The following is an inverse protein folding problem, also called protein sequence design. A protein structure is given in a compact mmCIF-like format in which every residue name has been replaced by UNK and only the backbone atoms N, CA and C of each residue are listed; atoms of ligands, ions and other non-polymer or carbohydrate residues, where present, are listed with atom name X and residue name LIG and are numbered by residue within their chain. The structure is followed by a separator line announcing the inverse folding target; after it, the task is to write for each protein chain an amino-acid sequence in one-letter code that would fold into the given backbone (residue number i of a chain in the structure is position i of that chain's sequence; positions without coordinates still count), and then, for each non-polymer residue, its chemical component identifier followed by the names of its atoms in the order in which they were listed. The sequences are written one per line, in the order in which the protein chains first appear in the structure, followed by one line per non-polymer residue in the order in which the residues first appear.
data_IF_854996796070
#
_entry.id   IF_854996796070
#
_cell.length_a   1.000
_cell.length_b   1.000
_cell.length_c   1.000
_cell.angle_alpha   90.00
_cell.angle_beta   90.00
_cell.angle_gamma   90.00
#
_symmetry.space_group_name_H-M   'P 1'
#
loop_
_entity.id
_entity.type
_entity.pdbx_description
1 polymer ?
#
# COMPACT_ATOMS: atom_id res chain seq x y z
N UNK A 1 23.01 6.81 -63.81
CA UNK A 1 23.95 7.05 -63.73
C UNK A 1 23.87 8.39 -62.64
N UNK A 2 24.37 8.71 -61.53
CA UNK A 2 24.30 9.46 -60.63
C UNK A 2 23.63 8.89 -59.37
N UNK A 3 25.07 8.48 -58.51
CA UNK A 3 24.84 7.72 -57.17
C UNK A 3 24.73 8.76 -56.08
N UNK A 4 24.22 8.70 -54.84
CA UNK A 4 24.49 9.44 -53.48
C UNK A 4 23.81 8.24 -52.67
N UNK A 5 25.07 7.61 -51.71
CA UNK A 5 25.72 7.30 -50.34
C UNK A 5 24.23 6.96 -49.52
N UNK A 6 24.61 5.94 -49.29
CA UNK A 6 23.77 4.80 -47.88
C UNK A 6 25.40 4.76 -46.92
N UNK A 7 24.96 5.34 -45.77
CA UNK A 7 26.32 5.89 -44.42
C UNK A 7 25.99 4.55 -43.96
N UNK A 8 26.84 3.76 -43.51
CA UNK A 8 26.58 2.78 -42.41
C UNK A 8 26.89 2.68 -41.17
N UNK A 9 25.79 2.66 -40.14
CA UNK A 9 26.10 2.80 -38.64
C UNK A 9 26.14 1.80 -38.00
N UNK A 10 26.98 0.96 -37.85
CA UNK A 10 27.13 -1.06 -37.23
C UNK A 10 27.42 -0.25 -35.22
N UNK A 11 26.54 -0.51 -34.64
CA UNK A 11 26.21 -0.72 -33.08
C UNK A 11 26.01 -1.74 -32.74
N UNK A 12 27.30 -2.42 -31.79
CA UNK A 12 26.99 -3.79 -31.65
C UNK A 12 25.75 -4.34 -30.73
N UNK A 13 25.26 -5.75 -31.16
CA UNK A 13 24.39 -6.22 -30.10
C UNK A 13 24.93 -6.72 -28.91
N UNK A 14 24.41 -6.32 -27.28
CA UNK A 14 24.32 -7.33 -26.61
C UNK A 14 23.73 -8.35 -26.80
N UNK A 15 23.35 -9.87 -26.61
CA UNK A 15 22.98 -10.91 -26.82
C UNK A 15 22.57 -11.43 -25.18
N UNK A 16 21.47 -11.25 -23.83
CA UNK A 16 21.10 -11.73 -22.91
C UNK A 16 21.08 -12.88 -22.97
N UNK A 17 21.91 -13.55 -22.73
CA UNK A 17 21.68 -15.28 -22.89
C UNK A 17 21.91 -15.63 -20.98
N UNK A 18 20.39 -15.68 -20.14
CA UNK A 18 20.31 -16.28 -19.49
C UNK A 18 20.96 -17.54 -18.91
N UNK A 19 21.65 -17.43 -18.21
CA UNK A 19 21.98 -19.26 -17.48
C UNK A 19 21.94 -19.55 -16.00
N UNK A 20 21.17 -19.75 -15.35
CA UNK A 20 21.24 -19.79 -13.49
C UNK A 20 23.04 -20.71 -13.51
N UNK A 21 23.27 -19.65 -12.46
CA UNK A 21 23.98 -20.41 -11.04
C UNK A 21 24.64 -18.92 -10.19
N UNK A 22 24.46 -19.60 -9.35
CA UNK A 22 24.77 -18.41 -7.50
C UNK A 22 25.94 -17.03 -7.73
N UNK A 23 26.03 -16.21 -6.70
CA UNK A 23 26.96 -15.85 -5.88
C UNK A 23 27.50 -14.37 -6.90
N UNK A 24 27.30 -13.60 -6.00
CA UNK A 24 28.10 -12.19 -5.88
C UNK A 24 28.94 -12.33 -5.15
N UNK A 25 30.26 -11.86 -5.49
CA UNK A 25 31.50 -11.47 -4.57
C UNK A 25 31.47 -9.83 -4.97
N UNK A 26 31.25 -8.98 -4.44
CA UNK A 26 31.71 -7.35 -4.68
C UNK A 26 33.12 -7.43 -4.51
N UNK A 27 33.76 -6.96 -5.43
CA UNK A 27 35.81 -6.36 -5.79
C UNK A 27 35.36 -5.26 -6.06
N UNK A 28 35.35 -4.35 -5.19
CA UNK A 28 35.37 -2.77 -5.59
C UNK A 28 37.33 -2.60 -5.61
N UNK A 29 37.15 -1.98 -6.67
CA UNK A 29 38.37 -1.57 -7.40
C UNK A 29 38.55 -0.12 -7.10
N UNK A 30 39.19 1.03 -6.24
CA UNK A 30 39.35 2.07 -6.14
C UNK A 30 40.15 2.67 -6.99
N UNK A 31 39.53 3.99 -7.50
CA UNK A 31 40.40 4.71 -8.65
C UNK A 31 40.17 6.38 -7.48
N UNK A 32 41.77 6.83 -7.24
CA UNK A 32 41.81 7.78 -6.65
C UNK A 32 42.03 9.18 -7.27
N UNK A 33 41.29 9.97 -7.14
CA UNK A 33 41.66 11.43 -7.27
C UNK A 33 41.68 12.13 -6.27
N UNK A 34 43.30 12.73 -6.19
CA UNK A 34 43.73 13.54 -5.51
C UNK A 34 43.71 14.93 -5.88
N UNK A 35 43.02 15.94 -4.99
CA UNK A 35 43.69 17.66 -5.04
C UNK A 35 44.28 18.16 -4.35
N UNK A 36 45.32 19.01 -4.47
CA UNK A 36 46.25 19.56 -4.24
C UNK A 36 45.61 20.24 -2.47
N UNK A 37 46.48 20.79 -2.00
CA UNK A 37 46.86 21.32 -0.69
C UNK A 37 47.20 22.99 -0.58
N UNK A 38 46.47 23.53 -0.10
CA UNK A 38 46.78 24.80 0.27
C UNK A 38 46.45 25.18 1.81
N UNK A 39 47.01 25.15 2.90
CA UNK A 39 46.56 25.03 4.55
C UNK A 39 45.87 26.40 4.67
N UNK A 40 44.92 26.47 6.16
CA UNK A 40 45.31 27.05 7.19
C UNK A 40 44.55 26.57 8.34
N UNK A 41 45.28 26.48 9.35
CA UNK A 41 44.95 26.22 10.86
C UNK A 41 44.43 26.42 11.32
N UNK A 42 43.10 26.34 11.92
CA UNK A 42 42.42 26.30 13.21
C UNK A 42 41.52 25.16 13.79
N UNK A 43 42.29 24.94 15.27
CA UNK A 43 41.99 23.86 16.39
C UNK A 43 40.90 24.43 17.01
N UNK A 44 40.07 23.58 17.24
CA UNK A 44 38.81 23.07 17.89
C UNK A 44 38.95 21.73 18.95
N UNK A 45 38.52 21.78 20.15
CA UNK A 45 38.83 20.51 20.85
C UNK A 45 37.85 20.46 21.34
N UNK A 46 37.59 18.55 21.04
CA UNK A 46 36.30 17.52 20.98
C UNK A 46 36.86 17.32 23.34
N UNK A 47 36.00 17.50 23.46
CA UNK A 47 35.96 16.95 25.40
C UNK A 47 35.56 15.36 25.23
N UNK A 48 35.88 14.48 26.05
CA UNK A 48 35.92 13.00 26.20
C UNK A 48 34.68 12.15 26.74
N UNK A 49 33.92 11.26 26.80
CA UNK A 49 33.64 10.23 26.99
C UNK A 49 32.80 10.46 28.22
N UNK A 50 31.50 10.14 28.82
CA UNK A 50 30.78 9.62 29.39
C UNK A 50 30.13 8.51 29.39
N UNK A 51 30.46 6.92 30.09
CA UNK A 51 29.86 5.85 29.77
C UNK A 51 29.52 5.53 30.65
N UNK A 52 27.82 5.81 31.31
CA UNK A 52 26.90 5.06 32.53
C UNK A 52 26.55 3.60 31.96
N UNK A 53 27.00 3.00 32.39
CA UNK A 53 25.74 1.02 32.75
C UNK A 53 25.28 1.37 33.40
N UNK A 54 23.79 1.03 32.83
CA UNK A 54 23.01 0.80 33.92
C UNK A 54 22.70 -0.86 33.62
N UNK A 55 22.60 -1.20 34.72
CA UNK A 55 22.35 -2.80 34.97
C UNK A 55 20.78 -3.27 35.02
N UNK A 56 20.85 -4.10 34.00
CA UNK A 56 19.66 -5.12 33.94
C UNK A 56 19.09 -5.82 35.15
N UNK A 57 18.49 -5.24 36.01
CA UNK A 57 17.78 -6.68 37.32
C UNK A 57 16.52 -7.32 36.53
N UNK A 58 16.91 -8.24 36.06
CA UNK A 58 14.97 -8.74 35.50
C UNK A 58 14.79 -9.28 36.74
N UNK A 59 13.42 -8.85 37.17
CA UNK A 59 12.38 -9.37 38.43
C UNK A 59 11.27 -10.59 37.84
N UNK A 60 11.27 -11.64 38.06
CA UNK A 60 10.19 -12.78 37.52
C UNK A 60 9.19 -12.78 38.81
N UNK A 61 7.70 -12.57 38.59
CA UNK A 61 7.21 -13.39 40.09
C UNK A 61 6.24 -14.86 39.50
N UNK A 62 6.11 -15.48 40.59
CA UNK A 62 6.27 -16.88 40.37
C UNK A 62 4.49 -17.28 40.49
N UNK A 63 4.12 -17.69 39.45
CA UNK A 63 3.14 -18.48 39.25
C UNK A 63 2.31 -19.30 40.64
N UNK A 64 1.31 -19.15 41.67
CA UNK A 64 0.70 -20.12 42.32
C UNK A 64 -0.43 -20.17 41.95
N UNK A 65 -0.49 -21.39 42.20
CA UNK A 65 -1.35 -22.50 41.77
C UNK A 65 -2.40 -22.81 43.32
N UNK A 66 -2.95 -22.24 42.96
CA UNK A 66 -4.05 -23.35 44.58
C UNK A 66 -5.61 -23.92 43.88
N UNK A 67 -5.20 -25.10 44.08
CA UNK A 67 -6.00 -26.19 44.13
C UNK A 67 -7.01 -26.17 45.15
N UNK A 68 -8.48 -26.00 45.52
CA UNK A 68 -8.99 -26.49 46.07
C UNK A 68 -10.25 -27.61 45.46
N UNK A 69 -9.98 -28.80 46.63
CA UNK A 69 -11.11 -30.12 46.12
C UNK A 69 -12.14 -29.73 47.32
N UNK A 70 -13.68 -30.39 46.60
CA UNK A 70 -14.12 -30.16 47.31
C UNK A 70 -15.42 -30.50 49.17
N UNK A 71 -16.44 -29.88 48.78
CA UNK A 71 -17.49 -31.15 49.45
C UNK A 71 -18.60 -30.99 48.89
N UNK A 72 -19.19 -32.20 48.63
CA UNK A 72 -20.24 -32.86 47.86
C UNK A 72 -22.04 -32.60 49.41
N UNK A 73 -22.99 -32.57 48.97
CA UNK A 73 -24.12 -33.33 48.87
C UNK A 73 -25.19 -32.94 49.59
N UNK A 74 -26.28 -33.13 48.56
CA UNK A 74 -27.84 -33.21 48.99
C UNK A 74 -28.96 -31.28 49.17
N UNK A 75 -29.79 -31.72 48.22
CA UNK A 75 -30.97 -30.89 48.56
C UNK A 75 -31.57 -30.46 46.97
N UNK A 76 -32.48 -32.06 46.64
CA UNK A 76 -33.83 -32.19 45.74
C UNK A 76 -34.92 -31.50 46.27
N UNK A 77 -35.10 -30.58 45.60
CA UNK A 77 -36.23 -29.74 45.65
C UNK A 77 -37.22 -29.68 43.98
N UNK A 78 -38.33 -29.62 43.71
CA UNK A 78 -38.85 -29.61 42.42
C UNK A 78 -38.95 -28.34 41.82
N UNK A 79 -38.63 -28.48 40.05
CA UNK A 79 -39.16 -28.85 39.17
C UNK A 79 -40.48 -27.05 39.12
N UNK A 80 -39.31 -26.25 38.48
CA UNK A 80 -40.34 -25.17 37.68
C UNK A 80 -39.35 -25.01 36.13
N UNK A 81 -39.88 -25.63 35.30
CA UNK A 81 -39.34 -25.91 33.61
C UNK A 81 -39.20 -24.57 33.43
N UNK A 82 -38.37 -23.80 33.72
CA UNK A 82 -37.93 -22.33 33.25
C UNK A 82 -37.24 -23.18 31.71
N UNK A 83 -37.84 -23.09 30.44
CA UNK A 83 -37.19 -23.48 29.16
C UNK A 83 -35.77 -22.73 28.93
N UNK A 84 -34.69 -23.73 29.01
CA UNK A 84 -33.47 -22.82 28.89
C UNK A 84 -33.66 -23.08 27.15
N UNK A 85 -33.95 -22.19 26.70
CA UNK A 85 -33.48 -21.76 24.87
C UNK A 85 -32.67 -21.96 25.19
N UNK A 86 -32.19 -23.25 23.88
CA UNK A 86 -30.86 -23.61 23.97
C UNK A 86 -30.32 -22.80 22.94
N UNK A 87 -29.44 -21.80 23.77
CA UNK A 87 -28.35 -20.47 22.58
C UNK A 87 -27.69 -21.86 22.17
N UNK A 88 -27.81 -21.89 20.94
CA UNK A 88 -27.22 -22.48 19.92
C UNK A 88 -25.82 -21.59 20.12
N UNK A 89 -24.55 -22.15 20.29
CA UNK A 89 -23.32 -20.95 20.36
C UNK A 89 -23.49 -20.17 18.89
N UNK A 90 -23.48 -18.91 18.67
CA UNK A 90 -22.96 -18.30 17.66
C UNK A 90 -21.93 -18.82 17.01
N UNK A 91 -22.50 -19.47 15.94
CA UNK A 91 -21.33 -20.48 14.85
C UNK A 91 -20.33 -19.37 14.51
N UNK A 92 -19.33 -18.73 14.74
CA UNK A 92 -17.91 -18.32 14.32
C UNK A 92 -18.00 -18.17 13.06
N UNK A 93 -18.11 -17.20 12.35
CA UNK A 93 -17.67 -17.17 11.04
C UNK A 93 -16.13 -18.21 10.54
N UNK A 94 -17.18 -19.35 9.54
CA UNK A 94 -15.73 -20.00 9.23
C UNK A 94 -14.49 -19.44 8.70
N UNK A 95 -13.66 -20.40 9.39
CA UNK A 95 -12.08 -19.75 8.88
C UNK A 95 -11.64 -19.83 7.45
N UNK A 96 -12.15 -20.31 7.19
CA UNK A 96 -11.99 -21.15 5.14
C UNK A 96 -12.65 -19.30 4.89
N UNK A 97 -14.07 -18.87 5.14
CA UNK A 97 -14.59 -17.67 4.84
C UNK A 97 -13.87 -16.20 4.90
N UNK A 98 -12.96 -16.60 6.32
CA UNK A 98 -12.21 -15.43 6.99
C UNK A 98 -11.17 -14.95 5.59
N UNK A 99 -10.14 -16.39 5.28
CA UNK A 99 -9.49 -16.15 4.31
C UNK A 99 -9.69 -15.71 2.97
N UNK A 100 -10.75 -16.13 2.43
CA UNK A 100 -11.60 -15.63 1.17
C UNK A 100 -11.60 -13.83 1.49
N UNK A 101 -12.13 -13.54 2.37
CA UNK A 101 -12.13 -12.08 2.25
C UNK A 101 -11.22 -11.29 2.87
N UNK A 102 -10.37 -11.74 3.25
CA UNK A 102 -8.75 -11.60 3.67
C UNK A 102 -7.98 -11.27 2.32
N UNK A 103 -8.19 -12.50 1.27
CA UNK A 103 -7.77 -12.48 -0.03
C UNK A 103 -8.14 -11.80 -0.45
N UNK A 104 -9.52 -11.50 -0.88
CA UNK A 104 -10.08 -10.56 -1.76
C UNK A 104 -10.13 -9.13 -1.11
N UNK A 105 -9.83 -8.64 0.28
CA UNK A 105 -9.46 -7.03 0.55
C UNK A 105 -8.09 -7.06 -0.22
N UNK A 106 -6.94 -8.07 0.10
CA UNK A 106 -5.76 -7.65 -0.07
C UNK A 106 -6.03 -7.48 -1.91
N UNK A 107 -6.61 -8.37 -2.49
CA UNK A 107 -6.82 -7.91 -4.15
C UNK A 107 -7.46 -6.64 -4.23
N UNK A 108 -8.51 -6.60 -3.76
CA UNK A 108 -9.11 -4.99 -4.12
C UNK A 108 -8.12 -3.67 -3.90
N UNK A 109 -7.09 -3.88 -2.11
CA UNK A 109 -5.95 -2.86 -2.32
C UNK A 109 -5.13 -2.69 -3.37
N UNK A 110 -4.83 -3.94 -3.46
CA UNK A 110 -3.12 -4.10 -4.78
C UNK A 110 -4.04 -3.54 -6.55
N UNK A 111 -5.22 -4.11 -6.96
CA UNK A 111 -5.91 -3.51 -7.76
C UNK A 111 -5.80 -1.70 -7.88
N UNK A 112 -6.49 -1.12 -6.71
CA UNK A 112 -6.67 0.14 -6.53
C UNK A 112 -4.99 1.17 -6.71
N UNK A 113 -4.83 0.43 -5.48
CA UNK A 113 -3.02 0.56 -5.89
C UNK A 113 -2.39 0.74 -7.04
N UNK A 114 -2.61 -0.35 -7.76
CA UNK A 114 -2.30 -0.33 -9.35
C UNK A 114 -2.62 0.65 -9.97
N UNK A 115 -3.79 0.87 -10.35
CA UNK A 115 -4.84 2.26 -10.63
C UNK A 115 -4.18 3.47 -10.18
N UNK A 116 -3.97 3.34 -8.82
CA UNK A 116 -2.78 4.92 -8.75
C UNK A 116 -1.37 5.00 -9.22
N UNK A 117 -0.67 4.05 -9.36
CA UNK A 117 0.61 3.61 -10.03
C UNK A 117 0.64 4.33 -11.60
N UNK A 118 -0.94 3.58 -12.28
CA UNK A 118 -0.62 4.39 -13.54
C UNK A 118 -0.95 5.54 -13.97
N UNK A 119 -1.70 6.35 -12.89
CA UNK A 119 -2.67 7.70 -13.08
C UNK A 119 -1.24 8.32 -12.27
N UNK A 120 0.25 8.13 -11.86
CA UNK A 120 1.17 8.14 -11.42
C UNK A 120 2.44 8.44 -12.30
N UNK A 121 2.59 7.07 -13.21
CA UNK A 121 3.13 7.49 -14.56
C UNK A 121 3.35 8.39 -15.26
N UNK A 122 1.20 8.96 -15.69
CA UNK A 122 1.47 9.80 -16.58
C UNK A 122 1.18 11.48 -15.92
N UNK A 123 1.86 11.21 -14.74
CA UNK A 123 1.46 12.88 -14.11
C UNK A 123 2.32 14.15 -14.82
N UNK A 124 3.75 13.28 -15.40
CA UNK A 124 4.51 14.64 -15.98
C UNK A 124 3.57 14.78 -18.01
N UNK A 125 3.08 13.52 -18.14
CA UNK A 125 2.43 14.37 -19.18
C UNK A 125 1.04 15.31 -18.49
N UNK A 126 0.02 15.02 -17.15
CA UNK A 126 -0.66 15.62 -17.23
C UNK A 126 -0.64 17.22 -16.80
N UNK A 127 0.84 17.45 -16.59
CA UNK A 127 1.46 18.60 -16.45
C UNK A 127 2.03 19.16 -17.79
N UNK A 128 1.70 18.57 -19.00
CA UNK A 128 2.73 19.33 -19.61
C UNK A 128 1.09 20.02 -20.42
N UNK A 129 1.62 21.45 -20.73
CA UNK A 129 0.05 22.66 -20.88
C UNK A 129 0.38 22.92 -22.26
N UNK A 130 1.69 22.38 -23.42
CA UNK A 130 1.63 22.54 -24.68
C UNK A 130 0.81 21.66 -25.17
N UNK A 131 0.57 20.51 -24.66
CA UNK A 131 -0.20 19.17 -25.14
C UNK A 131 -1.24 19.92 -25.10
N UNK A 132 -2.10 20.15 -26.05
CA UNK A 132 -3.76 20.17 -26.05
C UNK A 132 -4.50 19.16 -25.65
N UNK A 133 -3.83 18.30 -26.44
CA UNK A 133 -5.07 16.83 -26.34
C UNK A 133 -3.63 15.45 -25.52
N UNK A 134 -3.56 15.26 -25.01
CA UNK A 134 -3.06 14.58 -23.87
C UNK A 134 -3.44 13.02 -24.44
N UNK A 135 -2.37 11.98 -24.90
CA UNK A 135 -2.73 10.48 -25.09
C UNK A 135 -2.54 9.50 -24.16
N UNK A 136 -3.69 10.13 -23.27
CA UNK A 136 -4.08 9.37 -22.00
C UNK A 136 -5.44 8.75 -22.52
N UNK A 137 -6.22 7.57 -22.85
CA UNK A 137 -7.72 7.68 -23.13
C UNK A 137 -8.09 6.22 -21.44
N UNK A 138 -9.36 5.82 -21.58
CA UNK A 138 -9.75 5.10 -20.57
C UNK A 138 -9.46 3.57 -20.94
N UNK A 139 -9.20 3.33 -21.94
CA UNK A 139 -8.65 2.34 -22.58
C UNK A 139 -7.05 1.95 -22.68
N UNK A 140 -6.63 2.95 -22.63
CA UNK A 140 -4.74 2.81 -22.57
C UNK A 140 -4.74 2.79 -21.23
N UNK A 141 -5.34 3.17 -19.98
CA UNK A 141 -5.52 3.15 -18.52
C UNK A 141 -5.86 1.99 -17.85
N UNK A 142 -6.69 1.47 -18.74
CA UNK A 142 -7.33 0.06 -18.33
C UNK A 142 -6.59 -1.43 -18.70
N UNK A 143 -5.69 -1.33 -19.85
CA UNK A 143 -4.51 -2.21 -20.41
C UNK A 143 -3.59 -2.32 -19.86
N UNK A 144 -3.00 -1.12 -18.73
CA UNK A 144 -2.12 -0.95 -18.38
C UNK A 144 -2.62 -1.05 -16.80
N UNK A 145 -3.87 -0.87 -16.02
CA UNK A 145 -4.04 -1.38 -15.06
C UNK A 145 -4.36 -2.65 -14.90
N UNK A 146 -4.47 -3.45 -16.11
CA UNK A 146 -4.79 -4.89 -15.54
C UNK A 146 -2.92 -5.84 -16.12
N UNK A 147 -2.01 -4.90 -16.59
CA UNK A 147 -1.06 -5.32 -16.40
C UNK A 147 -0.30 -5.07 -15.23
N UNK A 148 -0.04 -3.94 -14.79
CA UNK A 148 0.55 -3.76 -13.45
C UNK A 148 -0.05 -4.57 -12.12
N UNK A 149 -1.69 -4.68 -12.14
CA UNK A 149 -2.03 -5.31 -11.47
C UNK A 149 -1.86 -6.97 -11.51
N UNK A 150 -1.38 -7.34 -12.55
CA UNK A 150 -1.02 -8.90 -12.97
C UNK A 150 0.02 -9.19 -12.59
N UNK A 151 1.10 -8.45 -12.72
CA UNK A 151 2.53 -7.76 -12.16
C UNK A 151 2.58 -7.82 -10.72
N UNK A 152 1.83 -7.43 -9.98
CA UNK A 152 1.85 -7.40 -8.77
C UNK A 152 0.58 -8.57 -7.79
N UNK A 153 0.11 -9.10 -8.17
CA UNK A 153 -0.80 -9.77 -7.40
C UNK A 153 -0.74 -11.62 -8.23
N UNK A 154 -0.07 -11.39 -9.16
CA UNK A 154 0.52 -12.86 -9.90
C UNK A 154 -1.68 -13.49 -11.04
N UNK A 155 -2.35 -12.67 -10.68
CA UNK A 155 -3.71 -12.98 -11.27
C UNK A 155 -4.08 -12.25 -12.77
N UNK A 156 -4.40 -12.90 -13.63
CA UNK A 156 -4.90 -12.30 -14.86
C UNK A 156 -6.29 -12.50 -14.52
N UNK A 157 -6.81 -11.01 -14.63
CA UNK A 157 -8.19 -10.40 -14.80
C UNK A 157 -8.58 -10.24 -15.74
N UNK A 158 -7.91 -10.94 -16.95
CA UNK A 158 -8.76 -11.32 -18.44
C UNK A 158 -8.86 -13.13 -18.85
N UNK A 159 -8.19 -13.95 -17.80
CA UNK A 159 -8.44 -14.95 -17.29
C UNK A 159 -8.83 -15.26 -16.51
N UNK A 160 -10.09 -15.05 -15.94
CA UNK A 160 -10.77 -15.07 -14.17
C UNK A 160 -11.16 -16.49 -14.20
N UNK A 161 -11.59 -16.91 -15.14
CA UNK A 161 -11.87 -18.65 -15.13
C UNK A 161 -10.51 -19.67 -14.39
N UNK A 162 -9.63 -19.31 -14.88
CA UNK A 162 -7.91 -19.63 -14.28
C UNK A 162 -7.83 -19.27 -13.02
N UNK A 163 -8.26 -18.38 -12.72
CA UNK A 163 -7.54 -17.76 -11.41
C UNK A 163 -8.31 -18.55 -10.01
N UNK A 164 -7.89 -19.24 -9.29
CA UNK A 164 -8.46 -19.74 -8.09
C UNK A 164 -8.98 -18.50 -7.39
N UNK A 165 -9.58 -18.01 -7.15
CA UNK A 165 -10.06 -17.05 -6.16
C UNK A 165 -11.89 -16.75 -6.15
N UNK A 166 -12.53 -16.32 -5.28
CA UNK A 166 -13.52 -16.31 -5.01
C UNK A 166 -14.64 -15.91 -5.74
N UNK A 167 -15.66 -16.52 -6.13
CA UNK A 167 -16.66 -15.92 -7.19
C UNK A 167 -16.92 -14.40 -7.09
N UNK A 168 -17.29 -14.57 -5.34
CA UNK A 168 -17.72 -12.90 -4.88
C UNK A 168 -16.26 -12.01 -5.15
N UNK A 169 -15.11 -12.50 -5.41
CA UNK A 169 -13.82 -11.47 -5.08
C UNK A 169 -13.82 -11.10 -7.17
N UNK A 170 -14.06 -12.06 -7.77
CA UNK A 170 -13.90 -11.68 -9.10
C UNK A 170 -15.09 -10.27 -9.68
N UNK A 171 -16.20 -10.05 -9.11
CA UNK A 171 -17.37 -9.30 -9.48
C UNK A 171 -17.21 -8.07 -8.76
N UNK A 172 -16.27 -8.16 -7.32
CA UNK A 172 -15.53 -7.15 -6.72
C UNK A 172 -14.70 -6.45 -7.61
N UNK A 173 -13.72 -7.48 -8.18
CA UNK A 173 -12.20 -6.92 -9.25
C UNK A 173 -12.44 -6.58 -10.38
N UNK A 174 -14.01 -7.08 -10.89
CA UNK A 174 -14.13 -6.40 -12.16
C UNK A 174 -14.98 -5.05 -12.36
N UNK A 175 -15.96 -4.93 -10.89
CA UNK A 175 -16.62 -3.77 -10.80
C UNK A 175 -15.65 -2.99 -10.31
N UNK A 176 -14.47 -2.82 -9.91
CA UNK A 176 -13.13 -2.13 -9.47
C UNK A 176 -12.65 -1.61 -10.85
N UNK A 177 -12.31 -2.42 -11.35
CA UNK A 177 -11.91 -2.22 -12.82
C UNK A 177 -12.44 -0.85 -13.86
N UNK A 178 -14.42 -1.45 -13.66
CA UNK A 178 -14.97 -0.83 -14.21
C UNK A 178 -15.09 0.71 -14.12
N UNK A 179 -15.21 0.67 -12.77
CA UNK A 179 -15.38 2.45 -12.07
C UNK A 179 -13.93 3.02 -11.98
N UNK A 180 -12.79 2.11 -12.07
CA UNK A 180 -11.66 2.83 -12.24
C UNK A 180 -11.20 3.34 -13.30
N UNK A 181 -12.11 2.86 -14.27
CA UNK A 181 -12.42 3.49 -15.90
C UNK A 181 -13.34 4.07 -16.31
N UNK A 182 -13.99 4.39 -15.18
CA UNK A 182 -15.48 5.76 -15.96
C UNK A 182 -14.14 6.69 -14.88
N UNK A 183 -14.04 6.87 -14.13
CA UNK A 183 -12.68 7.94 -12.97
C UNK A 183 -11.99 8.10 -14.37
N UNK A 184 -11.35 7.64 -14.96
CA UNK A 184 -10.36 7.84 -15.96
C UNK A 184 -11.25 8.97 -17.36
N UNK A 185 -12.37 8.36 -17.55
CA UNK A 185 -13.11 8.93 -18.88
C UNK A 185 -13.64 10.43 -18.21
N UNK A 186 -14.02 10.41 -17.14
CA UNK A 186 -14.38 11.68 -16.77
C UNK A 186 -13.57 12.78 -16.59
N UNK A 187 -12.39 12.32 -16.08
CA UNK A 187 -11.08 13.18 -15.73
C UNK A 187 -10.50 13.45 -16.73
N UNK A 188 -10.76 12.72 -17.87
CA UNK A 188 -10.14 13.10 -19.56
C UNK A 188 -10.00 14.34 -19.86
N UNK A 189 -11.57 14.98 -19.99
CA UNK A 189 -11.79 16.48 -20.11
C UNK A 189 -11.45 17.27 -19.11
N UNK A 190 -11.50 17.29 -17.64
CA UNK A 190 -10.84 17.57 -16.80
C UNK A 190 -8.68 18.08 -17.55
N UNK A 191 -8.39 17.02 -17.13
CA UNK A 191 -7.28 16.93 -17.47
C UNK A 191 -6.44 18.15 -18.71
N UNK A 192 -7.06 17.82 -20.02
CA UNK A 192 -6.81 18.23 -21.09
C UNK A 192 -7.54 20.14 -20.89
N UNK A 193 -8.57 20.45 -19.61
CA UNK A 193 -8.60 21.66 -19.89
C UNK A 193 -6.89 22.19 -19.16
N UNK A 194 -7.16 23.81 -19.58
CA UNK A 194 -5.65 24.97 -19.10
C UNK A 194 -5.57 24.79 -17.94
N UNK A 195 -4.36 24.66 -17.25
CA UNK A 195 -4.49 24.42 -16.43
C UNK A 195 -4.73 23.69 -15.21
N UNK A 196 -5.01 22.59 -15.88
CA UNK A 196 -6.25 21.06 -15.54
C UNK A 196 -5.13 20.26 -14.80
N UNK A 197 -4.30 19.56 -15.43
CA UNK A 197 -3.20 18.74 -15.49
C UNK A 197 -3.11 18.10 -13.71
N UNK A 198 -1.92 17.96 -12.86
CA UNK A 198 -2.27 17.93 -11.53
C UNK A 198 -3.32 18.52 -10.42
N UNK A 199 -3.98 19.01 -11.13
CA UNK A 199 -4.99 19.66 -9.82
C UNK A 199 -6.00 18.93 -10.28
N UNK A 200 -6.24 18.49 -11.23
CA UNK A 200 -7.72 17.82 -11.25
C UNK A 200 -7.59 16.15 -11.26
N UNK A 201 -6.26 15.53 -11.72
CA UNK A 201 -5.89 14.21 -11.43
C UNK A 201 -4.80 13.48 -10.71
N UNK A 202 -4.42 13.21 -9.31
CA UNK A 202 -3.62 12.50 -8.92
C UNK A 202 -3.69 11.66 -8.16
N UNK A 203 -3.13 10.72 -8.08
CA UNK A 203 -3.25 9.57 -7.48
C UNK A 203 -3.92 9.70 -6.23
N UNK A 204 -4.12 10.40 -5.64
CA UNK A 204 -4.59 10.37 -4.09
C UNK A 204 -6.49 11.16 -5.26
N UNK A 205 -6.33 11.41 -5.83
CA UNK A 205 -7.88 12.05 -5.98
C UNK A 205 -8.18 11.10 -7.15
N UNK A 206 -8.18 10.32 -7.48
CA UNK A 206 -8.30 9.27 -8.25
C UNK A 206 -8.69 8.09 -7.26
N UNK A 207 -7.67 7.75 -6.27
CA UNK A 207 -8.47 6.76 -5.77
C UNK A 207 -9.59 7.15 -4.66
N UNK A 208 -9.64 8.02 -4.40
CA UNK A 208 -10.63 8.81 -3.36
C UNK A 208 -12.06 8.92 -4.39
N UNK A 209 -12.11 9.07 -5.78
CA UNK A 209 -13.31 9.14 -6.57
C UNK A 209 -13.39 7.65 -6.73
N UNK A 210 -12.37 6.81 -7.01
CA UNK A 210 -12.77 5.31 -7.19
C UNK A 210 -13.24 4.42 -5.78
N UNK A 211 -12.56 4.70 -4.86
CA UNK A 211 -13.03 4.42 -3.26
C UNK A 211 -14.49 4.60 -2.98
N UNK A 212 -14.88 5.72 -3.45
CA UNK A 212 -16.55 6.35 -2.89
C UNK A 212 -17.40 5.86 -4.02
N UNK A 213 -17.80 5.62 -5.12
CA UNK A 213 -18.27 5.23 -6.05
C UNK A 213 -18.07 3.65 -6.06
N UNK A 214 -16.49 3.20 -5.20
CA UNK A 214 -17.09 1.26 -4.99
C UNK A 214 -17.48 1.05 -3.92
N UNK A 215 -17.40 1.99 -2.86
CA UNK A 215 -17.83 2.01 -1.51
C UNK A 215 -19.47 2.04 -2.07
N UNK A 216 -20.04 2.61 -2.37
CA UNK A 216 -21.51 3.10 -2.83
C UNK A 216 -22.27 2.35 -3.22
N UNK A 217 -21.48 1.24 -4.12
CA UNK A 217 -22.11 0.35 -5.05
C UNK A 217 -21.73 -1.21 -4.40
N UNK A 218 -21.03 -1.49 -3.37
CA UNK A 218 -20.84 -2.62 -3.42
C UNK A 218 -21.10 -2.89 -1.76
N UNK A 219 -21.25 -1.77 -1.10
CA UNK A 219 -20.69 -1.66 0.41
C UNK A 219 -19.24 -1.96 0.94
N UNK A 220 -18.42 -1.66 0.18
CA UNK A 220 -16.75 -2.74 0.17
C UNK A 220 -16.19 -1.05 0.93
N UNK A 221 -16.00 -0.51 1.56
CA UNK A 221 -15.08 0.67 1.72
C UNK A 221 -13.72 0.65 1.45
N UNK A 222 -13.19 0.99 0.25
CA UNK A 222 -11.90 1.54 0.05
C UNK A 222 -11.56 3.11 0.74
N UNK A 223 -10.83 3.03 1.75
CA UNK A 223 -9.99 4.51 1.84
C UNK A 223 -8.31 4.76 2.15
N UNK A 224 -7.80 5.45 1.24
CA UNK A 224 -6.21 5.88 1.64
C UNK A 224 -5.99 6.48 3.01
N UNK A 225 -5.16 5.85 3.67
CA UNK A 225 -5.17 7.01 4.77
C UNK A 225 -3.66 7.19 5.27
N UNK A 226 -3.01 7.91 6.06
CA UNK A 226 -1.47 8.11 6.49
C UNK A 226 -1.84 8.69 7.57
N UNK A 227 -0.65 8.65 8.51
CA UNK A 227 -0.50 9.41 9.78
C UNK A 227 -0.45 10.92 10.01
N UNK A 228 -0.35 11.54 9.05
CA UNK A 228 0.11 12.73 8.60
C UNK A 228 -0.28 13.13 7.02
N UNK A 229 -1.90 12.90 6.75
CA UNK A 229 -2.22 13.09 5.69
C UNK A 229 -2.51 14.65 4.82
N UNK A 230 -2.07 15.04 3.99
CA UNK A 230 -2.55 16.27 3.20
C UNK A 230 -3.69 16.78 3.61
N UNK A 231 -4.97 15.86 2.87
CA UNK A 231 -5.81 15.94 3.14
C UNK A 231 -6.53 15.37 4.28
N UNK A 232 -7.22 16.08 5.47
CA UNK A 232 -8.17 15.79 6.65
C UNK A 232 -8.96 14.78 6.06
N UNK A 233 -9.65 14.46 4.92
CA UNK A 233 -10.37 13.53 5.20
C UNK A 233 -9.73 12.27 5.16
N UNK A 234 -8.36 11.55 4.90
CA UNK A 234 -7.92 11.23 4.70
C UNK A 234 -6.77 10.27 6.47
N UNK A 235 -7.54 11.26 7.38
CA UNK A 235 -7.17 10.78 8.83
C UNK A 235 -7.45 9.61 9.33
N UNK A 236 -6.43 9.23 9.85
CA UNK A 236 -6.90 7.56 10.61
C UNK A 236 -7.45 7.41 11.26
N UNK A 237 -8.53 6.29 11.56
CA UNK A 237 -9.09 6.12 12.97
C UNK A 237 -7.91 5.13 14.11
N UNK A 238 -9.09 4.99 15.18
CA UNK A 238 -7.79 4.60 15.96
C UNK A 238 -7.19 2.80 15.71
N UNK A 239 -8.24 2.53 14.64
CA UNK A 239 -7.50 1.57 14.00
C UNK A 239 -6.13 1.47 12.85
N UNK A 240 -7.08 2.37 11.86
CA UNK A 240 -5.65 2.60 10.89
C UNK A 240 -4.29 2.98 11.75
N UNK A 241 -4.72 4.07 12.42
CA UNK A 241 -3.50 4.59 12.96
C UNK A 241 -2.17 3.39 13.89
N UNK A 242 -3.04 2.47 14.45
CA UNK A 242 -2.25 1.67 15.53
C UNK A 242 -1.60 1.17 13.87
N UNK A 243 -1.92 0.59 13.16
CA UNK A 243 -1.48 -0.05 11.43
C UNK A 243 -0.73 0.92 11.20
N UNK A 244 -0.53 1.70 10.94
CA UNK A 244 -0.15 2.59 10.01
C UNK A 244 1.38 3.10 11.35
N UNK A 245 1.34 3.20 12.50
CA UNK A 245 1.98 3.07 13.16
C UNK A 245 3.52 1.72 13.42
N UNK A 246 2.51 0.80 13.02
CA UNK A 246 3.67 -0.56 13.01
C UNK A 246 4.37 -0.94 11.69
N UNK A 247 3.36 -0.21 10.28
CA UNK A 247 4.14 0.18 9.20
C UNK A 247 5.16 1.27 9.09
N UNK A 248 5.00 2.18 10.09
CA UNK A 248 6.21 3.03 10.17
C UNK A 248 7.09 2.27 11.30
N UNK A 249 7.21 1.50 11.51
CA UNK A 249 8.58 0.74 12.17
C UNK A 249 9.36 -0.10 10.73
N UNK A 250 10.52 0.96 11.06
CA UNK A 250 11.67 -0.13 10.06
C UNK A 250 11.74 -1.56 10.02
N UNK A 251 11.10 -2.03 10.95
CA UNK A 251 11.49 -3.60 11.61
C UNK A 251 10.10 -4.32 11.09
N UNK A 252 9.22 -3.59 10.54
CA UNK A 252 8.47 -4.28 9.99
C UNK A 252 8.22 -4.79 8.86
N UNK A 253 8.08 -6.23 8.67
CA UNK A 253 8.31 -6.64 7.05
C UNK A 253 7.47 -6.17 6.25
N UNK A 254 8.12 -5.31 5.30
CA UNK A 254 7.63 -4.95 3.82
C UNK A 254 6.97 -5.78 3.33
N UNK A 255 5.54 -4.75 2.69
CA UNK A 255 4.61 -5.18 1.68
C UNK A 255 3.33 -6.39 2.52
N UNK A 256 3.95 -6.95 4.09
CA UNK A 256 3.12 -7.49 5.05
C UNK A 256 1.93 -6.57 5.51
N UNK A 257 0.46 -6.68 4.71
CA UNK A 257 -0.68 -6.63 5.33
C UNK A 257 -0.77 -6.98 7.11
N UNK A 258 -1.82 -5.97 7.57
CA UNK A 258 -2.51 -6.42 8.76
C UNK A 258 -3.65 -6.63 8.48
N UNK A 259 -4.16 -7.85 9.13
CA UNK A 259 -5.89 -8.19 8.90
C UNK A 259 -6.54 -8.21 10.43
N UNK A 260 -7.66 -8.10 10.13
CA UNK A 260 -8.53 -8.12 11.91
C UNK A 260 -10.17 -8.29 10.95
N UNK A 261 -10.55 -9.35 12.37
CA UNK A 261 -11.98 -9.78 11.72
C UNK A 261 -12.69 -8.88 13.16
N UNK A 262 -13.30 -7.80 13.26
CA UNK A 262 -14.38 -7.36 14.45
C UNK A 262 -15.38 -8.41 14.73
N UNK A 263 -15.72 -8.90 15.88
CA UNK A 263 -17.01 -9.20 15.89
C UNK A 263 -17.74 -8.65 16.19
N UNK A 264 -17.38 -7.17 16.79
CA UNK A 264 -18.79 -6.11 17.29
C UNK A 264 -19.06 -5.29 16.03
N UNK A 265 -18.83 -5.56 14.58
CA UNK A 265 -19.09 -4.52 13.07
C UNK A 265 -19.08 -5.51 12.20
N UNK A 266 -19.07 -7.06 12.85
CA UNK A 266 -18.99 -7.95 11.58
C UNK A 266 -18.54 -7.49 10.67
N UNK A 267 -17.19 -7.55 10.52
CA UNK A 267 -16.39 -7.01 9.17
C UNK A 267 -15.07 -7.71 9.33
N UNK A 268 -14.54 -7.87 8.10
CA UNK A 268 -13.08 -7.52 7.82
C UNK A 268 -12.75 -6.38 7.32
N UNK A 269 -11.72 -5.93 8.05
CA UNK A 269 -10.58 -5.12 8.07
C UNK A 269 -9.48 -5.37 7.61
N UNK A 270 -8.67 -4.90 6.44
CA UNK A 270 -7.47 -5.21 6.06
C UNK A 270 -6.88 -3.25 5.72
N UNK A 271 -5.69 -3.62 6.32
CA UNK A 271 -4.88 -2.47 5.99
C UNK A 271 -3.21 -3.17 5.21
N UNK A 272 -3.23 -2.38 4.34
CA UNK A 272 -2.74 -2.47 2.81
C UNK A 272 -1.16 -1.31 2.95
N UNK A 273 0.03 -2.02 3.25
CA UNK A 273 0.84 -0.78 3.13
C UNK A 273 1.27 0.29 2.02
N UNK A 274 1.73 1.52 1.80
CA UNK A 274 2.07 1.88 0.73
C UNK A 274 3.63 2.69 1.22
N UNK A 275 4.62 2.33 0.56
CA UNK A 275 5.80 2.46 0.60
C UNK A 275 6.42 3.51 -0.74
N UNK A 276 7.21 4.53 -0.17
CA UNK A 276 7.64 5.61 -1.35
C UNK A 276 8.00 4.83 -1.83
N UNK A 277 7.83 5.50 -3.08
CA UNK A 277 8.98 5.30 -4.89
C UNK A 277 9.74 6.77 -5.34
N UNK A 278 10.29 6.31 -6.24
CA UNK A 278 11.19 7.32 -6.12
C UNK A 278 10.32 8.63 -6.94
N UNK A 279 9.18 8.08 -7.89
CA UNK A 279 8.38 8.98 -8.25
C UNK A 279 7.52 10.08 -7.03
N UNK A 280 7.34 9.32 -5.84
CA UNK A 280 6.66 9.93 -4.93
C UNK A 280 7.41 11.27 -3.78
N UNK A 281 9.00 10.79 -4.29
CA UNK A 281 9.68 11.83 -3.56
C UNK A 281 9.53 13.57 -4.65
N UNK A 282 9.36 13.37 -5.57
CA UNK A 282 9.44 14.25 -6.56
C UNK A 282 8.11 15.57 -5.85
N UNK A 283 6.89 14.67 -5.33
CA UNK A 283 6.14 15.63 -4.41
C UNK A 283 6.06 15.78 -2.96
N UNK A 284 6.78 14.64 -2.62
CA UNK A 284 6.75 14.10 -1.22
C UNK A 284 8.08 14.05 -0.61
N UNK A 285 9.03 14.32 -1.19
CA UNK A 285 10.38 14.10 -0.41
C UNK A 285 11.44 14.76 0.15
N UNK A 286 12.79 15.36 0.24
CA UNK A 286 12.73 16.46 0.56
C UNK A 286 13.41 17.61 -0.18
N UNK A 287 13.37 18.67 0.56
CA UNK A 287 13.47 19.36 1.85
C UNK A 287 12.20 18.91 2.11
N UNK A 288 12.05 18.72 3.45
CA UNK A 288 10.87 18.66 4.30
C UNK A 288 10.17 20.62 4.52
N UNK A 289 9.00 20.76 4.27
CA UNK A 289 8.27 22.10 4.34
C UNK A 289 8.12 22.91 3.30
N UNK A 290 9.28 22.66 2.41
CA UNK A 290 9.04 23.47 1.11
C UNK A 290 7.40 23.67 0.17
N UNK A 291 7.43 23.89 -0.47
CA UNK A 291 5.76 23.47 -1.31
C UNK A 291 6.48 22.68 -2.48
N UNK A 292 5.56 22.03 -2.62
CA UNK A 292 5.65 21.12 -3.85
C UNK A 292 5.31 21.62 -4.85
N UNK A 293 5.40 21.12 -6.61
CA UNK A 293 4.75 21.23 -7.64
C UNK A 293 3.08 21.79 -8.00
N UNK A 294 2.85 20.95 -6.72
CA UNK A 294 0.78 20.76 -6.30
C UNK A 294 0.36 21.76 -5.30
N UNK A 295 1.37 22.78 -4.72
CA UNK A 295 0.79 23.65 -3.52
C UNK A 295 0.67 22.99 -2.48
N UNK A 296 1.60 22.45 -2.41
CA UNK A 296 1.59 21.43 -0.90
C UNK A 296 2.95 21.64 -0.49
N UNK A 297 2.81 22.10 0.84
CA UNK A 297 4.05 21.31 1.79
C UNK A 297 4.77 19.88 2.13
N UNK A 298 5.81 19.61 1.53
CA UNK A 298 6.63 18.03 1.30
C UNK A 298 6.54 17.63 2.70
N UNK A 299 6.82 16.54 2.80
CA UNK A 299 6.83 15.54 4.21
C UNK A 299 7.75 15.38 4.38
N UNK A 300 8.66 15.38 3.60
CA UNK A 300 10.44 15.21 3.80
C UNK A 300 10.62 13.21 3.89
N UNK A 301 9.99 12.73 3.37
CA UNK A 301 9.46 11.30 3.17
C UNK A 301 11.01 10.74 2.49
N UNK A 302 11.57 9.51 2.83
CA UNK A 302 12.45 8.79 2.19
C UNK A 302 12.26 7.61 1.25
N UNK A 303 12.98 7.48 0.08
CA UNK A 303 12.72 6.04 -0.32
C UNK A 303 13.01 4.44 0.86
N UNK A 304 11.30 4.33 0.13
CA UNK A 304 11.23 3.18 1.10
C UNK A 304 10.62 3.27 2.39
N UNK A 305 10.24 4.59 3.00
CA UNK A 305 9.48 4.89 4.31
C UNK A 305 8.08 4.77 3.94
N UNK A 306 6.68 3.98 4.75
CA UNK A 306 5.58 4.59 4.83
C UNK A 306 5.21 5.56 4.52
N UNK A 307 4.59 5.52 2.79
CA UNK A 307 3.75 6.96 2.74
C UNK A 307 1.76 6.48 3.24
N UNK A 308 1.49 5.64 3.89
CA UNK A 308 0.32 5.29 4.34
C UNK A 308 -0.05 4.27 4.36
N UNK A 309 -1.55 3.61 4.42
CA UNK A 309 -2.10 2.44 3.78
C UNK A 309 -3.48 2.90 3.35
N UNK A 310 -4.02 1.52 2.52
CA UNK A 310 -4.98 1.31 1.78
C UNK A 310 -6.05 0.84 2.78
N UNK A 311 -6.90 1.16 3.49
CA UNK A 311 -7.84 0.56 4.33
C UNK A 311 -8.95 0.00 3.73
N UNK A 312 -9.01 -1.96 3.75
CA UNK A 312 -10.42 -2.28 2.94
C UNK A 312 -11.15 -2.78 4.16
N UNK A 313 -12.73 -2.57 4.05
CA UNK A 313 -13.62 -3.20 4.79
C UNK A 313 -14.13 -3.93 4.18
N UNK A 314 -14.60 -5.10 4.45
CA UNK A 314 -15.71 -5.97 3.67
C UNK A 314 -16.34 -6.34 5.12
N UNK A 315 -17.77 -6.43 4.78
CA UNK A 315 -18.72 -6.15 5.86
C UNK A 315 -18.84 -8.26 5.51
N UNK A 316 -19.18 -8.74 6.81
CA UNK A 316 -19.38 -9.87 6.73
C UNK A 316 -20.57 -10.13 6.80
N UNK A 317 -21.62 -10.69 5.76
CA UNK A 317 -23.10 -11.20 6.40
C UNK A 317 -22.88 -12.35 6.71
N UNK A 318 -23.82 -12.63 7.86
CA UNK A 318 -24.22 -13.97 8.06
C UNK A 318 -24.93 -14.48 7.06
#
# INVERSE_FOLDING_TARGET
MVDIHRSSYRSRGVRLDFTHDQTYHLSVRGFLFAPERTGDRVSQVFPPCVRSRVDVMASRPRWVIASFLACAMSGWANGEDVGAKDRQPESGVPLSTILEFETTARLLAVLLDSGRNVINEYQVLFDDQDQTEKDFTADQFERQLLEVFRSRSGIDLQEFDAARIPAEAKKLLEELVFLSKQVVAEAHAEVNRPGGGHKELIPAIFGARVATRFTERTHVRLKQTALAPRNPVNAPDAVERTALEAFADPSYPLEKVISEVTAKSKSLRLMFPLYTTRKCLECHGDPKGEVDRTGYVREGLRLGQNAGAISVVIPIRP
#
